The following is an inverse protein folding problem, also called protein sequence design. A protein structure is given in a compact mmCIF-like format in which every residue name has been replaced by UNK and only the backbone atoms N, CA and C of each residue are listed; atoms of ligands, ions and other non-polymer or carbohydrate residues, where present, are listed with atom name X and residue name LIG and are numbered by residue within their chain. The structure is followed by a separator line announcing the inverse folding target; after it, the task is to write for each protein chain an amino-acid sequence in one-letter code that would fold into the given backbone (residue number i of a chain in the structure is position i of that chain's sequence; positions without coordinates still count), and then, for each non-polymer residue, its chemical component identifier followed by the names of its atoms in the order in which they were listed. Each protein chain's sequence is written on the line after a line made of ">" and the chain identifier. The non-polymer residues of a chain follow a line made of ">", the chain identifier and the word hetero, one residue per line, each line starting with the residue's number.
data_IF_157934639505
#
_entry.id   IF_157934639505
#
_cell.length_a   1.000
_cell.length_b   1.000
_cell.length_c   1.000
_cell.angle_alpha   90.00
_cell.angle_beta   90.00
_cell.angle_gamma   90.00
#
_symmetry.space_group_name_H-M   'P 1'
#
loop_
_entity.id
_entity.type
_entity.pdbx_description
1 polymer ?
#
# COMPACT_ATOMS: atom_id res chain seq x y z
N UNK A 1 22.13 -17.54 9.16
CA UNK A 1 21.08 -17.84 10.19
C UNK A 1 20.56 -16.94 10.53
N UNK A 2 20.25 -16.20 11.55
CA UNK A 2 19.63 -15.58 12.63
C UNK A 2 18.44 -14.44 11.30
N UNK A 3 19.26 -13.82 10.46
CA UNK A 3 18.47 -13.15 9.29
C UNK A 3 17.64 -14.01 8.63
N UNK A 4 17.71 -15.12 7.83
CA UNK A 4 17.04 -15.92 7.34
C UNK A 4 15.62 -16.57 8.38
N UNK A 5 16.04 -16.48 9.48
CA UNK A 5 15.13 -17.22 10.25
C UNK A 5 13.90 -16.20 10.70
N UNK A 6 14.40 -14.75 10.81
CA UNK A 6 13.38 -14.16 11.17
C UNK A 6 12.20 -13.58 9.68
N UNK A 7 13.01 -13.73 8.59
CA UNK A 7 12.74 -13.84 7.42
C UNK A 7 11.58 -14.18 7.24
N UNK A 8 11.48 -15.57 7.44
CA UNK A 8 10.72 -17.02 7.16
C UNK A 8 9.38 -16.24 8.45
N UNK A 9 9.97 -16.18 9.44
CA UNK A 9 8.81 -15.81 10.67
C UNK A 9 8.00 -14.87 10.19
N UNK A 10 8.81 -13.81 9.48
CA UNK A 10 7.78 -12.39 9.56
C UNK A 10 6.87 -12.65 8.08
N UNK A 11 7.50 -13.74 7.24
CA UNK A 11 6.96 -13.88 5.99
C UNK A 11 5.19 -14.99 6.26
N UNK A 12 5.34 -16.15 7.50
CA UNK A 12 4.38 -17.11 7.81
C UNK A 12 3.38 -15.93 8.30
N UNK A 13 4.03 -15.15 9.33
CA UNK A 13 3.45 -14.44 10.23
C UNK A 13 2.57 -13.53 9.44
N UNK A 14 3.18 -12.69 8.81
CA UNK A 14 2.49 -12.19 7.55
C UNK A 14 1.42 -12.00 6.65
N UNK A 15 1.79 -13.92 6.21
CA UNK A 15 0.68 -14.14 5.43
C UNK A 15 -0.49 -14.81 6.29
N UNK A 16 0.00 -15.27 7.50
CA UNK A 16 -1.07 -15.54 8.14
C UNK A 16 -2.16 -14.73 8.31
N UNK A 17 -1.70 -13.92 9.05
CA UNK A 17 -2.35 -12.37 9.43
C UNK A 17 -3.25 -11.70 8.21
N UNK A 18 -2.82 -12.06 7.29
CA UNK A 18 -3.71 -11.61 6.33
C UNK A 18 -4.78 -12.41 5.83
N UNK A 19 -5.15 -13.36 6.89
CA UNK A 19 -6.14 -14.61 6.16
C UNK A 19 -7.61 -13.98 6.64
N UNK A 20 -7.82 -12.90 7.54
CA UNK A 20 -8.92 -12.23 7.97
C UNK A 20 -8.54 -10.34 7.76
N UNK A 21 -9.67 -10.03 7.78
CA UNK A 21 -9.97 -8.53 7.16
C UNK A 21 -9.12 -7.81 9.49
N UNK A 22 -9.67 -8.57 10.29
CA UNK A 22 -9.15 -8.14 11.22
C UNK A 22 -7.59 -7.91 11.19
N UNK A 23 -6.98 -9.27 11.60
CA UNK A 23 -5.95 -9.03 11.62
C UNK A 23 -5.00 -8.77 10.38
N UNK A 24 -5.24 -8.25 9.38
CA UNK A 24 -4.81 -7.67 8.41
C UNK A 24 -4.52 -6.27 8.00
N UNK A 25 -5.35 -5.67 9.63
CA UNK A 25 -5.20 -3.93 9.89
C UNK A 25 -3.91 -4.51 10.78
N UNK A 26 -2.86 -5.51 11.04
CA UNK A 26 -2.14 -5.42 11.96
C UNK A 26 -0.47 -5.68 10.69
N UNK A 27 -1.01 -6.12 10.03
CA UNK A 27 -0.28 -6.35 8.77
C UNK A 27 -0.28 -4.98 8.11
N UNK A 28 -1.13 -3.77 7.69
CA UNK A 28 -0.90 -2.94 7.12
C UNK A 28 -0.76 -1.98 7.83
N UNK A 29 -0.24 -1.77 9.32
CA UNK A 29 0.28 -1.15 10.38
C UNK A 29 1.94 -1.76 10.45
N UNK A 30 2.09 -2.60 9.70
CA UNK A 30 3.70 -3.15 10.21
C UNK A 30 3.90 -2.62 8.74
N UNK A 31 3.41 -3.01 7.64
CA UNK A 31 4.43 -2.44 6.71
C UNK A 31 4.15 -1.12 6.41
N UNK A 32 3.10 -0.15 6.94
CA UNK A 32 3.39 1.05 6.59
C UNK A 32 5.00 1.50 7.53
N UNK A 33 5.05 0.95 8.81
CA UNK A 33 6.02 1.31 9.58
C UNK A 33 7.62 0.82 8.91
N UNK A 34 7.51 -0.67 8.78
CA UNK A 34 8.32 -0.65 7.75
C UNK A 34 8.21 0.33 6.20
N UNK A 35 7.39 0.40 5.45
CA UNK A 35 7.46 1.99 4.37
C UNK A 35 8.46 3.56 5.02
N UNK A 36 7.88 3.92 6.21
CA UNK A 36 8.45 5.20 6.29
C UNK A 36 9.70 4.71 6.79
N UNK A 37 10.56 3.38 7.34
CA UNK A 37 11.91 3.19 7.59
C UNK A 37 12.84 3.11 6.15
N UNK A 38 11.96 2.45 5.31
CA UNK A 38 12.78 2.22 3.99
C UNK A 38 13.08 3.73 3.21
N UNK A 39 11.94 4.19 3.26
CA UNK A 39 12.24 6.42 3.16
C UNK A 39 13.24 6.62 3.68
N UNK A 40 13.12 6.51 5.51
CA UNK A 40 14.57 6.63 5.97
C UNK A 40 16.33 6.48 5.79
N UNK A 41 16.07 5.26 4.88
CA UNK A 41 17.39 4.34 4.84
C UNK A 41 17.42 4.75 3.85
N UNK A 42 16.97 4.77 2.79
CA UNK A 42 17.04 5.82 1.50
C UNK A 42 17.85 6.87 1.50
N UNK A 43 16.94 7.52 2.30
CA UNK A 43 17.73 9.18 2.65
C UNK A 43 19.32 9.19 3.09
N UNK A 44 19.22 7.87 4.39
CA UNK A 44 20.41 7.96 4.74
C UNK A 44 21.17 7.44 3.87
N UNK A 45 21.22 6.35 2.37
CA UNK A 45 22.45 6.06 1.56
C UNK A 45 22.55 7.43 0.57
N UNK A 46 21.62 8.26 0.24
CA UNK A 46 21.57 9.03 -0.61
C UNK A 46 22.79 10.04 -0.43
N UNK A 47 22.81 10.03 1.41
CA UNK A 47 23.53 11.37 1.63
C UNK A 47 25.04 10.68 2.00
N UNK A 48 25.40 9.44 1.67
CA UNK A 48 26.62 8.66 1.37
C UNK A 48 26.69 8.13 2.40
N UNK A 49 26.02 7.83 3.55
CA UNK A 49 26.37 7.01 4.49
C UNK A 49 26.23 5.40 4.38
N UNK A 50 27.32 4.70 5.46
CA UNK A 50 27.16 3.30 5.33
C UNK A 50 26.07 2.44 5.37
N UNK A 51 25.15 1.75 4.81
CA UNK A 51 24.24 0.44 5.39
C UNK A 51 24.09 0.37 6.67
N UNK A 52 25.55 -0.08 7.04
CA UNK A 52 25.79 -0.64 8.43
C UNK A 52 25.50 0.70 9.57
N UNK A 53 25.43 1.55 9.03
CA UNK A 53 25.18 2.75 10.51
C UNK A 53 24.42 3.08 10.28
N UNK A 54 23.08 2.27 9.51
CA UNK A 54 21.36 3.05 9.72
C UNK A 54 20.87 2.55 10.58
N UNK A 55 21.50 1.51 11.84
CA UNK A 55 20.67 0.95 12.65
C UNK A 55 21.19 1.58 13.73
N UNK A 56 22.21 2.51 14.36
CA UNK A 56 22.37 3.28 15.09
C UNK A 56 21.60 5.05 14.56
N UNK A 57 21.78 5.34 13.02
CA UNK A 57 20.66 6.54 13.14
C UNK A 57 19.41 6.27 13.03
N UNK A 58 18.68 5.17 12.61
CA UNK A 58 17.46 5.19 13.50
C UNK A 58 17.03 4.81 14.74
N UNK A 59 17.97 4.26 15.51
CA UNK A 59 17.63 4.09 17.31
C UNK A 59 18.14 5.60 17.83
N UNK A 60 18.85 6.37 17.24
CA UNK A 60 19.02 7.73 17.46
C UNK A 60 17.94 8.54 17.23
N UNK A 61 17.21 8.59 16.06
CA UNK A 61 15.69 8.73 15.66
C UNK A 61 14.49 8.18 16.88
N UNK A 62 14.55 7.52 17.24
CA UNK A 62 13.53 6.80 17.97
C UNK A 62 13.22 7.87 18.82
N UNK A 63 14.01 8.65 19.77
CA UNK A 63 13.71 9.27 20.97
C UNK A 63 13.20 10.50 20.17
N UNK A 64 13.61 10.88 18.99
CA UNK A 64 12.57 12.46 18.68
C UNK A 64 11.49 12.21 17.93
N UNK A 65 10.82 11.25 18.52
CA UNK A 65 9.46 10.95 17.99
C UNK A 65 9.10 10.95 16.48
N UNK A 66 9.73 11.05 15.61
CA UNK A 66 9.85 10.96 14.31
C UNK A 66 10.22 9.88 13.64
N UNK A 67 11.17 8.84 14.01
CA UNK A 67 11.04 7.46 13.52
C UNK A 67 10.97 6.29 14.34
N UNK A 68 10.14 6.93 15.84
CA UNK A 68 9.71 6.52 16.69
C UNK A 68 9.46 5.17 17.01
N UNK A 69 9.31 3.97 15.51
CA UNK A 69 8.86 2.72 15.98
C UNK A 69 9.97 2.30 14.88
N UNK A 70 10.84 1.04 15.32
CA UNK A 70 11.57 0.21 14.82
C UNK A 70 10.19 -0.50 14.20
N UNK A 71 9.76 -0.98 13.26
CA UNK A 71 8.80 -2.27 12.86
C UNK A 71 9.03 -3.25 13.44
N UNK A 72 8.39 -3.04 14.67
CA UNK A 72 8.18 -4.31 15.48
C UNK A 72 7.09 -5.40 14.90
N UNK A 73 7.42 -6.94 14.64
CA UNK A 73 6.74 -7.26 14.00
C UNK A 73 6.77 -8.72 14.85
N UNK A 74 5.84 -8.66 16.00
CA UNK A 74 5.81 -9.68 17.25
C UNK A 74 7.44 -10.22 17.75
N UNK A 75 7.68 -9.43 18.37
CA UNK A 75 8.96 -9.80 18.70
C UNK A 75 10.44 -9.75 18.17
N UNK A 76 10.56 -9.77 16.95
CA UNK A 76 11.30 -10.36 15.74
C UNK A 76 12.68 -9.36 16.42
N UNK A 77 12.41 -7.91 16.17
CA UNK A 77 13.64 -7.08 16.24
C UNK A 77 14.43 -7.37 17.66
N UNK A 78 13.95 -7.61 18.46
CA UNK A 78 14.29 -7.37 19.98
C UNK A 78 14.01 -8.65 20.89
N UNK A 79 14.08 -9.70 20.21
CA UNK A 79 13.14 -11.19 20.67
C UNK A 79 14.61 -11.51 21.72
N UNK A 80 15.62 -11.94 21.58
CA UNK A 80 16.74 -12.01 22.47
C UNK A 80 16.64 -11.25 23.84
N UNK A 81 17.02 -9.77 23.40
CA UNK A 81 16.43 -9.01 24.61
C UNK A 81 15.57 -9.16 25.76
N UNK A 82 14.50 -9.29 25.03
CA UNK A 82 13.02 -9.32 25.81
C UNK A 82 13.14 -11.06 26.89
N UNK A 83 13.68 -11.97 25.92
CA UNK A 83 13.92 -12.62 26.80
C UNK A 83 14.98 -13.12 27.57
N UNK A 84 16.40 -12.30 27.32
CA UNK A 84 17.02 -12.21 28.69
C UNK A 84 16.58 -11.82 29.53
N UNK A 85 15.92 -10.35 29.37
CA UNK A 85 15.16 -9.81 30.54
C UNK A 85 13.88 -10.53 31.41
N UNK A 86 13.16 -11.49 30.52
CA UNK A 86 12.04 -12.44 31.23
C UNK A 86 12.86 -13.50 31.74
N UNK A 87 13.62 -13.90 31.30
CA UNK A 87 14.84 -15.08 32.17
C UNK A 87 15.74 -14.61 33.74
N UNK A 88 15.92 -13.12 33.81
CA UNK A 88 16.59 -12.34 34.68
C UNK A 88 15.26 -12.24 35.31
N UNK A 89 14.00 -11.94 35.18
CA UNK A 89 12.86 -11.45 36.02
C UNK A 89 12.28 -12.99 36.58
N UNK A 90 12.77 -13.53 36.89
CA UNK A 90 11.81 -14.77 36.98
C UNK A 90 10.61 -15.80 36.09
N UNK A 91 9.83 -16.55 36.70
CA UNK A 91 9.07 -17.09 35.83
C UNK A 91 7.26 -16.41 35.90
N UNK A 92 7.12 -15.65 36.87
CA UNK A 92 6.01 -15.40 36.65
C UNK A 92 6.55 -13.58 35.85
N UNK A 93 7.27 -13.17 36.85
CA UNK A 93 7.89 -11.52 36.03
C UNK A 93 7.91 -11.65 34.66
N UNK A 94 8.49 -12.68 33.99
CA UNK A 94 9.17 -12.83 32.84
C UNK A 94 7.83 -13.20 32.24
N UNK A 95 6.89 -14.09 32.53
CA UNK A 95 5.70 -14.07 31.41
C UNK A 95 4.98 -12.58 31.71
N UNK A 96 5.03 -12.00 32.35
CA UNK A 96 4.43 -10.83 32.24
C UNK A 96 4.73 -9.71 31.32
N UNK A 97 6.22 -9.74 31.04
CA UNK A 97 7.38 -9.58 30.13
C UNK A 97 6.72 -9.80 28.55
N UNK A 98 6.80 -10.67 28.56
CA UNK A 98 6.24 -11.34 27.17
C UNK A 98 5.13 -11.27 26.55
N UNK A 99 4.34 -11.17 27.77
CA UNK A 99 2.86 -10.75 27.50
C UNK A 99 2.96 -9.24 26.81
N UNK A 100 3.35 -8.30 27.95
CA UNK A 100 3.33 -6.94 27.53
C UNK A 100 4.34 -6.49 26.05
N UNK A 101 5.20 -7.12 25.95
CA UNK A 101 5.47 -6.86 24.48
C UNK A 101 4.90 -7.28 23.58
N UNK A 102 3.82 -8.55 23.39
CA UNK A 102 3.15 -9.41 22.88
C UNK A 102 2.09 -7.93 22.26
N UNK A 103 1.27 -7.48 23.67
CA UNK A 103 -0.05 -6.32 23.17
C UNK A 103 0.84 -5.54 23.47
N UNK A 104 1.81 -4.58 23.49
CA UNK A 104 2.49 -3.51 22.88
C UNK A 104 2.68 -3.80 21.31
N UNK A 105 3.58 -5.13 20.77
CA UNK A 105 3.44 -4.97 19.65
C UNK A 105 2.35 -4.61 18.39
N UNK A 106 1.25 -5.77 19.06
CA UNK A 106 -0.12 -5.86 18.57
C UNK A 106 -0.75 -4.69 18.38
N UNK A 107 -1.07 -3.66 19.57
CA UNK A 107 -1.37 -2.74 19.46
C UNK A 107 -0.81 -1.36 18.95
N UNK A 108 0.39 -1.33 18.80
CA UNK A 108 1.63 -0.13 17.99
C UNK A 108 0.90 -0.29 16.59
N UNK A 109 0.86 -1.84 15.55
CA UNK A 109 0.71 -2.44 14.19
C UNK A 109 -0.91 -1.96 14.02
N UNK A 110 -1.92 -2.44 15.07
CA UNK A 110 -3.33 -1.90 14.93
C UNK A 110 -3.64 -0.49 14.79
N UNK A 111 -2.72 0.34 15.88
CA UNK A 111 -2.86 2.12 15.58
C UNK A 111 -2.56 2.41 14.79
N UNK A 112 -1.41 1.70 13.82
CA UNK A 112 -0.71 2.17 13.08
C UNK A 112 -1.55 1.76 11.33
N UNK A 113 -2.35 0.69 11.49
CA UNK A 113 -3.27 0.50 10.81
C UNK A 113 -4.52 0.92 10.49
N UNK A 114 -5.34 1.04 11.52
CA UNK A 114 -5.76 2.25 11.73
C UNK A 114 -5.98 3.53 10.90
N UNK A 115 -5.01 4.07 11.39
CA UNK A 115 -4.17 5.71 10.98
C UNK A 115 -3.93 5.33 9.31
N UNK A 116 -3.49 4.66 8.98
CA UNK A 116 -2.89 4.02 7.49
C UNK A 116 -4.59 4.42 6.81
N UNK A 117 -5.04 3.22 7.28
CA UNK A 117 -6.67 3.08 6.42
C UNK A 117 -7.23 4.12 6.37
N UNK A 118 -7.94 4.55 7.50
CA UNK A 118 -8.38 5.58 7.78
C UNK A 118 -9.30 6.48 6.44
N UNK A 119 -7.95 7.38 6.01
CA UNK A 119 -7.86 8.51 5.06
C UNK A 119 -7.78 7.62 3.69
N UNK A 120 -7.16 6.37 3.55
CA UNK A 120 -7.39 5.72 2.19
C UNK A 120 -9.10 5.70 1.74
N UNK A 121 -9.53 4.90 3.12
CA UNK A 121 -10.61 4.01 2.81
C UNK A 121 -11.99 6.19 2.68
N UNK A 122 -11.54 6.71 3.24
CA UNK A 122 -11.99 8.36 2.98
C UNK A 122 -11.84 8.42 1.39
N UNK A 123 -10.75 8.79 1.34
CA UNK A 123 -10.30 9.12 -0.41
C UNK A 123 -11.14 7.80 -1.45
N UNK A 124 -11.52 6.93 -1.49
CA UNK A 124 -11.85 5.61 -1.89
C UNK A 124 -13.28 5.52 -2.05
N UNK A 125 -13.99 5.64 -1.23
CA UNK A 125 -15.44 5.44 -0.81
C UNK A 125 -16.08 6.07 -2.07
N UNK A 126 -15.84 7.17 -2.56
CA UNK A 126 -16.63 8.01 -3.90
C UNK A 126 -16.61 6.87 -4.98
N UNK A 127 -14.98 5.90 -5.16
CA UNK A 127 -14.86 5.27 -5.79
C UNK A 127 -15.64 4.39 -6.10
N UNK A 128 -15.56 3.48 -4.67
CA UNK A 128 -16.09 2.09 -4.24
C UNK A 128 -17.81 2.66 -4.76
N UNK A 129 -18.40 3.52 -4.20
CA UNK A 129 -19.53 3.75 -4.22
C UNK A 129 -20.44 4.23 -5.37
N UNK A 130 -19.35 4.84 -6.55
CA UNK A 130 -20.04 4.99 -8.17
C UNK A 130 -19.85 3.49 -8.76
N UNK A 131 -18.54 2.53 -8.67
CA UNK A 131 -18.32 1.27 -9.18
C UNK A 131 -19.72 0.31 -8.75
N UNK A 132 -19.73 0.28 -7.14
CA UNK A 132 -20.53 -0.28 -6.70
C UNK A 132 -22.39 -0.12 -7.22
N UNK A 133 -22.78 0.74 -7.30
CA UNK A 133 -23.66 1.74 -7.98
C UNK A 133 -23.97 1.56 -9.41
N UNK A 134 -23.14 1.42 -10.25
CA UNK A 134 -22.82 0.82 -11.22
C UNK A 134 -22.88 -0.25 -11.90
N UNK A 135 -22.17 -1.47 -10.94
CA UNK A 135 -22.23 -2.47 -10.94
C UNK A 135 -24.03 -2.70 -10.50
N UNK A 136 -24.60 -2.57 -9.56
CA UNK A 136 -26.12 -2.69 -9.48
C UNK A 136 -26.80 -2.40 -10.73
N UNK A 137 -26.92 -1.19 -10.71
CA UNK A 137 -27.49 -0.86 -12.08
C UNK A 137 -27.28 -0.92 -13.42
N UNK A 138 -26.04 -1.79 -13.71
CA UNK A 138 -26.04 -2.93 -15.13
C UNK A 138 -26.73 -3.74 -14.81
N UNK A 139 -26.84 -4.34 -13.76
CA UNK A 139 -27.12 -5.50 -13.32
C UNK A 139 -29.29 -5.33 -13.86
N UNK A 140 -29.34 -4.64 -12.45
CA UNK A 140 -30.95 -4.32 -12.96
C UNK A 140 -31.37 -3.79 -13.85
N UNK A 141 -30.94 -2.99 -14.66
CA UNK A 141 -31.22 -2.16 -15.52
C UNK A 141 -31.14 -2.96 -17.30
N UNK A 142 -29.66 -3.71 -17.05
CA UNK A 142 -29.46 -4.58 -18.28
C UNK A 142 -30.11 -5.96 -18.71
N UNK A 143 -29.94 -6.51 -17.05
CA UNK A 143 -30.53 -7.43 -17.38
C UNK A 143 -31.86 -7.95 -16.87
N UNK A 144 -32.27 -7.66 -16.08
CA UNK A 144 -33.61 -7.80 -15.21
C UNK A 144 -34.73 -6.76 -15.45
N UNK A 145 -34.63 -5.89 -15.95
CA UNK A 145 -35.74 -4.22 -16.60
C UNK A 145 -35.72 -3.77 -18.34
N UNK A 146 -34.68 -4.57 -18.87
CA UNK A 146 -34.34 -4.18 -20.37
C UNK A 146 -34.10 -3.00 -20.37
N UNK A 147 -33.67 -2.83 -21.47
CA UNK A 147 -32.32 -1.27 -22.00
C UNK A 147 -32.91 0.25 -21.36
N UNK A 148 -33.78 0.69 -21.14
CA UNK A 148 -34.68 1.64 -21.41
C UNK A 148 -33.51 2.99 -20.85
N UNK A 149 -32.32 2.40 -19.21
CA UNK A 149 -31.58 3.03 -19.18
C UNK A 149 -30.17 2.54 -18.96
N UNK A 150 -29.86 1.40 -19.78
CA UNK A 150 -28.51 1.11 -20.01
C UNK A 150 -27.40 1.92 -20.23
N UNK A 151 -27.09 3.50 -20.09
CA UNK A 151 -26.39 3.89 -20.35
C UNK A 151 -26.10 4.47 -18.88
N UNK A 152 -27.00 4.61 -17.97
CA UNK A 152 -26.71 4.98 -16.61
C UNK A 152 -25.50 4.58 -15.90
N UNK A 153 -25.57 2.67 -15.85
CA UNK A 153 -24.04 2.25 -15.28
C UNK A 153 -22.83 2.47 -15.93
N UNK A 154 -22.94 2.43 -17.29
CA UNK A 154 -21.26 2.78 -17.91
C UNK A 154 -21.07 3.72 -17.34
N UNK A 155 -22.33 5.24 -17.94
CA UNK A 155 -21.75 6.66 -17.61
C UNK A 155 -20.66 6.61 -16.15
N UNK A 156 -21.66 6.10 -14.96
CA UNK A 156 -21.46 6.27 -13.68
C UNK A 156 -19.97 5.75 -13.35
N UNK A 157 -19.79 4.39 -14.06
CA UNK A 157 -18.47 3.81 -14.02
C UNK A 157 -17.25 4.50 -14.36
N UNK A 158 -17.73 5.27 -15.43
CA UNK A 158 -16.89 6.05 -16.53
C UNK A 158 -16.24 7.56 -15.14
N UNK A 159 -17.15 7.61 -14.93
CA UNK A 159 -17.01 9.19 -13.74
C UNK A 159 -16.04 8.29 -12.76
N UNK A 160 -16.74 6.59 -11.86
CA UNK A 160 -15.89 6.50 -10.93
C UNK A 160 -14.49 5.98 -11.52
N UNK A 161 -14.24 5.47 -12.44
CA UNK A 161 -12.87 5.23 -13.00
C UNK A 161 -12.26 6.39 -13.41
N UNK A 162 -12.70 7.25 -13.74
CA UNK A 162 -11.62 8.78 -14.24
C UNK A 162 -11.10 9.38 -12.56
N UNK A 163 -12.32 9.41 -11.67
CA UNK A 163 -11.97 9.23 -10.14
C UNK A 163 -10.77 8.62 -9.50
N UNK A 164 -11.25 6.95 -9.83
CA UNK A 164 -9.69 6.60 -9.61
C UNK A 164 -8.59 6.43 -9.78
N UNK A 165 -8.75 7.09 -11.27
CA UNK A 165 -7.06 7.09 -11.96
C UNK A 165 -6.41 8.38 -11.40
N UNK A 166 -7.38 9.46 -10.78
CA UNK A 166 -6.62 10.78 -9.94
C UNK A 166 -6.43 10.13 -8.57
N UNK A 167 -7.37 10.06 -8.09
CA UNK A 167 -7.22 9.14 -6.89
C UNK A 167 -5.49 8.31 -6.52
N UNK A 168 -5.76 6.62 -7.18
CA UNK A 168 -4.00 6.41 -7.20
C UNK A 168 -2.89 6.67 -7.82
N UNK A 169 -3.42 7.52 -8.26
CA UNK A 169 -1.83 8.66 -8.66
C UNK A 169 -1.22 9.14 -7.56
N UNK A 170 -2.28 9.51 -6.79
CA UNK A 170 -1.61 10.45 -5.66
C UNK A 170 -1.49 9.18 -4.14
N UNK A 171 -2.57 8.97 -3.77
CA UNK A 171 -2.81 7.73 -3.05
C UNK A 171 -1.37 7.12 -2.60
N UNK A 172 -0.69 6.68 -2.93
CA UNK A 172 0.53 5.35 -3.00
C UNK A 172 1.42 6.64 -2.39
N UNK A 173 1.85 8.06 -2.87
CA UNK A 173 2.74 9.14 -2.28
C UNK A 173 2.36 9.43 -0.80
N UNK A 174 0.60 9.86 -0.67
CA UNK A 174 0.08 10.31 0.41
C UNK A 174 -0.05 8.93 1.68
N UNK A 175 0.07 8.23 1.15
CA UNK A 175 0.35 6.96 2.17
C UNK A 175 1.74 7.24 2.38
N UNK A 176 2.86 7.07 1.89
CA UNK A 176 3.97 7.29 2.00
C UNK A 176 4.57 8.48 3.27
N UNK A 177 3.41 9.48 2.58
CA UNK A 177 4.13 10.81 3.24
C UNK A 177 3.76 10.97 4.55
N UNK A 178 2.32 9.81 4.23
CA UNK A 178 1.08 9.67 5.98
C UNK A 178 2.63 8.70 7.22
N UNK A 179 2.99 7.73 6.71
CA UNK A 179 4.16 6.79 6.87
C UNK A 179 5.15 7.88 7.58
N UNK A 180 5.75 8.85 6.89
CA UNK A 180 7.16 9.13 7.34
C UNK A 180 6.90 10.26 8.40
N UNK A 181 5.66 10.78 8.24
CA UNK A 181 5.37 12.07 9.73
C UNK A 181 4.88 11.54 10.28
N UNK A 182 3.88 10.34 10.73
CA UNK A 182 3.31 9.82 11.69
C UNK A 182 1.89 10.93 11.74
N UNK A 183 1.41 11.35 10.48
CA UNK A 183 0.62 12.30 10.68
C UNK A 183 -0.63 11.93 9.25
N UNK A 184 -1.95 11.85 9.89
CA UNK A 184 -2.99 11.59 8.81
C UNK A 184 -3.32 13.10 8.05
N UNK A 185 -3.32 14.14 8.48
CA UNK A 185 -3.12 15.36 8.05
C UNK A 185 -2.23 15.73 6.96
N UNK A 186 -0.84 14.90 6.89
CA UNK A 186 0.05 15.01 5.97
C UNK A 186 -0.17 14.06 4.61
N UNK A 187 -1.39 13.18 5.34
CA UNK A 187 -2.31 12.43 3.65
C UNK A 187 -2.86 13.02 2.81
N UNK A 188 -3.69 14.63 3.44
CA UNK A 188 -4.64 15.33 2.48
C UNK A 188 -3.96 16.82 1.99
N UNK A 189 -2.37 16.71 2.18
CA UNK A 189 -1.99 17.82 1.41
C UNK A 189 -1.60 17.02 0.00
N UNK A 190 -2.74 18.00 -0.86
CA UNK A 190 -2.80 17.25 -2.22
C UNK A 190 -1.78 18.43 -2.94
N UNK A 191 -1.61 19.80 -2.46
CA UNK A 191 -0.47 20.72 -3.37
C UNK A 191 0.95 19.84 -3.37
N UNK A 192 1.23 20.14 -2.07
CA UNK A 192 2.82 18.89 -1.87
C UNK A 192 2.47 17.41 -3.07
N UNK A 193 1.24 16.75 -3.05
CA UNK A 193 1.62 15.72 -3.89
C UNK A 193 1.48 15.96 -4.77
N UNK A 194 0.77 16.43 -5.40
CA UNK A 194 0.93 17.28 -7.08
C UNK A 194 2.48 17.62 -7.22
N UNK A 195 2.88 18.46 -6.35
CA UNK A 195 4.03 18.91 -7.00
C UNK A 195 5.26 17.26 -6.63
N UNK A 196 5.50 16.52 -6.03
CA UNK A 196 5.90 15.39 -5.76
C UNK A 196 5.60 14.42 -7.04
N UNK A 197 4.54 14.37 -7.41
CA UNK A 197 3.89 13.29 -8.87
C UNK A 197 4.63 14.02 -10.30
N UNK A 198 4.91 15.41 -9.89
CA UNK A 198 5.74 15.80 -10.96
C UNK A 198 6.67 15.51 -11.17
N UNK A 199 7.66 15.73 -10.27
CA UNK A 199 8.83 15.44 -9.84
C UNK A 199 9.58 13.52 -10.08
N UNK A 200 8.46 12.86 -9.83
CA UNK A 200 8.87 11.52 -10.05
C UNK A 200 7.62 11.10 -10.77
N UNK A 201 7.35 11.45 -12.48
CA UNK A 201 6.38 10.94 -13.12
C UNK A 201 6.63 9.47 -13.66
N UNK A 202 8.28 9.09 -14.09
CA UNK A 202 8.62 7.74 -14.41
C UNK A 202 8.17 6.71 -13.49
N UNK A 203 8.95 7.17 -12.12
CA UNK A 203 8.18 6.62 -11.13
C UNK A 203 6.89 6.09 -10.52
N UNK A 204 5.94 6.81 -10.74
CA UNK A 204 4.71 6.68 -10.64
C UNK A 204 4.28 5.72 -12.02
N UNK A 205 4.73 6.17 -13.29
CA UNK A 205 4.66 5.02 -14.46
C UNK A 205 5.21 3.56 -13.55
N UNK A 206 5.64 3.45 -13.42
CA UNK A 206 6.43 2.19 -13.07
C UNK A 206 5.91 1.52 -12.05
N UNK A 207 5.61 2.62 -10.78
CA UNK A 207 4.60 1.64 -9.78
C UNK A 207 3.50 1.85 -10.12
N UNK A 208 2.41 2.74 -11.35
CA UNK A 208 1.28 1.98 -11.54
C UNK A 208 1.41 0.56 -12.37
N UNK A 209 2.15 0.46 -13.29
CA UNK A 209 2.49 -1.05 -14.37
C UNK A 209 2.69 -2.20 -13.06
N UNK A 210 3.56 -1.72 -11.43
CA UNK A 210 3.17 -2.57 -10.74
C UNK A 210 2.26 -3.02 -10.13
N UNK A 211 1.23 -2.20 -9.85
CA UNK A 211 -0.09 -2.05 -9.74
C UNK A 211 -0.71 -2.53 -10.37
N UNK A 212 -0.67 -2.54 -11.81
CA UNK A 212 -1.61 -3.51 -13.01
C UNK A 212 -0.90 -4.82 -12.39
N UNK A 213 0.28 -5.41 -12.58
CA UNK A 213 0.74 -6.62 -12.54
C UNK A 213 0.42 -6.97 -11.55
N UNK A 214 0.15 -6.30 -10.03
CA UNK A 214 0.15 -7.19 -8.93
C UNK A 214 -1.51 -7.27 -9.39
N UNK A 215 -2.63 -6.48 -9.79
CA UNK A 215 -3.97 -6.42 -9.96
C UNK A 215 -4.26 -7.85 -10.59
N UNK A 216 -3.53 -8.10 -11.88
CA UNK A 216 -3.28 -9.54 -12.63
C UNK A 216 -3.79 -10.47 -12.22
N UNK A 217 -2.15 -10.61 -11.22
CA UNK A 217 -2.17 -11.52 -10.05
C UNK A 217 -3.42 -12.04 -9.48
N UNK A 218 -4.13 -10.76 -8.46
CA UNK A 218 -5.41 -10.68 -7.84
C UNK A 218 -6.42 -11.19 -8.61
N UNK A 219 -6.35 -10.92 -9.52
CA UNK A 219 -7.83 -11.31 -10.78
C UNK A 219 -7.44 -12.96 -11.32
N UNK A 220 -6.08 -13.33 -11.71
CA UNK A 220 -5.57 -14.92 -11.74
C UNK A 220 -6.10 -15.54 -10.20
N UNK A 221 -5.72 -14.96 -9.21
CA UNK A 221 -6.46 -15.66 -7.60
C UNK A 221 -7.67 -15.79 -7.61
N UNK A 222 -8.46 -14.86 -8.47
CA UNK A 222 -9.72 -14.72 -8.04
C UNK A 222 -10.72 -15.89 -9.14
N UNK A 223 -10.13 -15.77 -10.37
CA UNK A 223 -10.49 -17.23 -11.40
C UNK A 223 -10.15 -18.36 -10.87
N UNK A 224 -8.95 -18.21 -10.58
CA UNK A 224 -8.06 -20.01 -10.22
C UNK A 224 -8.96 -21.21 -9.86
N UNK A 225 -9.87 -20.80 -8.99
CA UNK A 225 -10.60 -22.05 -8.03
C UNK A 225 -12.05 -22.27 -9.32
N UNK A 226 -12.30 -21.85 -10.34
CA UNK A 226 -13.05 -22.46 -11.37
C UNK A 226 -12.81 -23.23 -12.28
N UNK A 227 -11.24 -23.32 -12.71
CA UNK A 227 -10.98 -24.52 -13.64
C UNK A 227 -10.22 -25.28 -12.78
N UNK A 228 -9.85 -25.21 -11.54
CA UNK A 228 -9.30 -26.26 -10.67
C UNK A 228 -10.42 -27.20 -9.66
N UNK A 229 -11.66 -26.25 -9.84
CA UNK A 229 -12.36 -27.27 -9.43
C UNK A 229 -13.31 -27.92 -10.37
N UNK A 230 -13.16 -27.85 -11.15
CA UNK A 230 -13.48 -28.45 -12.74
C UNK A 230 -12.67 -29.92 -12.73
N UNK A 231 -11.19 -29.49 -12.82
CA UNK A 231 -10.73 -30.56 -13.13
C UNK A 231 -10.27 -31.82 -11.72
N UNK A 232 -11.10 -31.40 -11.23
CA UNK A 232 -10.54 -32.68 -10.18
C UNK A 232 -11.56 -33.43 -9.42
N UNK A 233 -11.74 -35.02 -10.39
CA UNK A 233 -12.76 -35.82 -10.39
C UNK A 233 -13.37 -35.97 -9.02
N UNK A 234 -12.58 -36.35 -8.01
CA UNK A 234 -13.15 -36.54 -6.24
C UNK A 234 -13.64 -34.94 -5.68
N UNK A 235 -14.98 -35.10 -5.37
CA UNK A 235 -15.44 -34.16 -4.43
C UNK A 235 -14.69 -33.51 -3.15
N UNK A 236 -14.56 -34.60 -2.34
CA UNK A 236 -13.49 -34.64 -1.36
C UNK A 236 -12.03 -33.45 -1.66
N UNK A 237 -11.56 -33.72 -2.34
CA UNK A 237 -10.09 -33.36 -2.87
C UNK A 237 -10.29 -31.39 -3.65
N UNK A 238 -11.47 -31.52 -3.95
CA UNK A 238 -12.16 -30.66 -4.48
C UNK A 238 -12.41 -29.45 -2.76
N UNK A 239 -13.00 -30.62 -1.99
CA UNK A 239 -13.18 -29.25 -0.79
C UNK A 239 -11.93 -29.07 0.05
N UNK A 240 -10.97 -30.12 -0.10
CA UNK A 240 -9.52 -29.70 0.26
C UNK A 240 -8.94 -28.38 -0.04
N UNK A 241 -9.31 -28.37 -1.43
CA UNK A 241 -8.39 -27.63 -1.74
C UNK A 241 -9.17 -26.02 -1.55
N UNK A 242 -10.54 -25.49 -1.73
CA UNK A 242 -10.98 -24.75 -1.48
C UNK A 242 -10.49 -24.38 0.08
N UNK A 243 -10.46 -25.21 1.05
CA UNK A 243 -10.40 -24.76 2.50
C UNK A 243 -8.69 -24.20 2.49
N UNK A 244 -7.85 -24.66 1.67
CA UNK A 244 -6.34 -24.68 1.49
C UNK A 244 -5.98 -23.23 0.88
N UNK A 245 -7.15 -22.81 0.08
CA UNK A 245 -6.59 -22.00 -1.21
C UNK A 245 -6.67 -20.86 -0.17
N UNK A 246 -7.49 -20.21 0.42
CA UNK A 246 -7.36 -18.49 1.34
C UNK A 246 -5.66 -18.61 1.82
N UNK A 247 -5.13 -19.62 2.59
CA UNK A 247 -3.92 -19.88 2.84
C UNK A 247 -2.67 -19.22 1.68
N UNK A 248 -3.15 -20.47 0.55
CA UNK A 248 -1.95 -19.35 -1.21
C UNK A 248 -2.65 -18.12 -1.25
N UNK A 249 -3.52 -18.05 -1.25
CA UNK A 249 -3.96 -16.38 -1.64
C UNK A 249 -3.10 -15.83 -0.54
N UNK A 250 -2.91 -15.64 0.81
CA UNK A 250 -2.60 -15.34 1.70
C UNK A 250 -1.32 -15.03 1.59
N UNK A 251 -0.83 -16.29 1.47
CA UNK A 251 1.21 -16.14 0.53
C UNK A 251 1.56 -15.52 -0.06
N UNK A 252 0.75 -15.39 -1.47
CA UNK A 252 0.89 -14.53 -2.31
C UNK A 252 0.76 -13.23 -2.18
N UNK A 253 -0.46 -12.88 -1.57
CA UNK A 253 -1.34 -11.28 -1.21
C UNK A 253 -0.07 -10.67 -0.63
N UNK A 254 0.49 -11.25 0.92
CA UNK A 254 1.45 -10.20 1.72
C UNK A 254 2.52 -9.96 0.95
N UNK A 255 3.27 -10.74 0.39
CA UNK A 255 4.73 -9.90 -0.23
C UNK A 255 4.17 -9.35 -1.14
N UNK A 256 3.55 -9.63 -2.17
CA UNK A 256 2.78 -8.78 -3.19
C UNK A 256 2.48 -7.70 -2.32
N UNK A 257 1.98 -7.04 -1.57
CA UNK A 257 1.54 -5.65 -0.67
C UNK A 257 2.61 -5.04 -0.42
N UNK A 258 3.29 -6.26 0.58
CA UNK A 258 4.31 -5.30 0.89
C UNK A 258 5.53 -4.85 -0.31
N UNK A 259 5.73 -6.00 -1.07
CA UNK A 259 6.51 -4.96 -2.29
C UNK A 259 5.87 -3.91 -3.05
N UNK A 260 4.57 -3.43 -3.04
CA UNK A 260 4.30 -2.15 -3.65
C UNK A 260 4.01 -1.24 -2.39
N UNK A 261 3.90 -1.45 -1.32
CA UNK A 261 4.30 -0.18 -0.65
C UNK A 261 5.41 0.21 -0.62
N UNK A 262 6.81 -0.71 -0.86
CA UNK A 262 8.42 -0.60 -0.47
C UNK A 262 8.61 0.48 -2.10
N UNK A 263 7.73 -0.51 -2.70
CA UNK A 263 8.19 0.53 -4.23
C UNK A 263 7.29 1.79 -4.04
N UNK A 264 6.56 2.28 -3.50
CA UNK A 264 5.78 3.19 -3.37
C UNK A 264 6.98 4.32 -2.41
N UNK A 265 7.56 3.84 -1.14
CA UNK A 265 8.61 4.31 -0.52
C UNK A 265 9.94 4.91 -1.36
N UNK A 266 10.10 3.95 -2.43
CA UNK A 266 11.09 4.11 -3.05
C UNK A 266 11.02 5.39 -3.77
N UNK A 267 9.52 5.67 -4.61
CA UNK A 267 9.35 6.39 -5.54
C UNK A 267 9.39 8.21 -4.67
N UNK A 268 8.40 7.70 -3.47
CA UNK A 268 8.20 8.76 -2.55
C UNK A 268 9.87 9.12 -1.91
N UNK A 269 10.54 8.54 -1.65
CA UNK A 269 11.78 9.22 -0.84
C UNK A 269 12.12 10.14 -2.12
N UNK A 270 12.56 9.61 -3.40
CA UNK A 270 12.87 10.24 -4.65
C UNK A 270 12.41 11.67 -4.59
N UNK A 271 10.91 11.96 -4.74
CA UNK A 271 10.66 12.98 -4.90
C UNK A 271 10.77 14.27 -3.71
N UNK A 272 10.72 13.55 -2.47
CA UNK A 272 10.88 14.56 -1.31
C UNK A 272 12.02 15.39 -1.07
N UNK A 273 13.73 14.41 -1.65
CA UNK A 273 14.56 15.00 -2.35
C UNK A 273 15.00 15.78 -3.04
N UNK A 274 14.22 15.75 -4.10
CA UNK A 274 13.90 16.54 -5.65
C UNK A 274 13.38 17.70 -5.47
N UNK A 275 12.31 17.73 -4.40
CA UNK A 275 11.87 19.18 -4.06
C UNK A 275 12.83 19.86 -2.76
N UNK A 276 13.27 19.11 -2.07
CA UNK A 276 13.90 19.57 -1.08
C UNK A 276 15.56 20.53 -1.59
N UNK A 277 15.97 19.65 -2.71
CA UNK A 277 16.91 20.26 -3.48
C UNK A 277 16.63 21.28 -4.40
N UNK A 278 15.24 21.49 -4.74
CA UNK A 278 15.24 22.22 -5.38
C UNK A 278 14.73 23.83 -4.84
N UNK A 279 15.05 23.68 -3.70
CA UNK A 279 14.50 25.03 -2.65
C UNK A 279 13.21 24.80 -2.36
N UNK A 280 12.38 24.21 -2.23
CA UNK A 280 11.09 23.63 -1.89
C UNK A 280 10.98 23.07 -0.24
N UNK A 281 11.83 23.21 0.35
CA UNK A 281 12.05 22.85 1.80
C UNK A 281 10.94 22.85 2.48
N UNK A 282 10.65 24.11 2.71
CA UNK A 282 9.48 24.77 2.79
C UNK A 282 8.18 23.75 2.98
N UNK A 283 8.21 23.18 1.84
CA UNK A 283 6.61 22.65 1.51
C UNK A 283 6.96 21.18 2.56
N UNK A 284 7.80 20.52 2.62
CA UNK A 284 7.98 19.57 3.52
C UNK A 284 7.20 19.80 4.52
N UNK A 285 6.48 18.33 5.75
CA UNK A 285 6.73 18.56 6.68
C UNK A 285 7.76 18.82 7.27
N UNK A 286 7.10 19.21 9.52
CA UNK A 286 8.27 18.99 9.48
C UNK A 286 9.02 18.39 10.22
N UNK A 287 8.65 16.77 10.44
CA UNK A 287 9.60 15.44 10.76
C UNK A 287 10.59 15.26 8.74
N UNK A 288 9.74 15.33 7.99
CA UNK A 288 10.31 14.94 6.90
C UNK A 288 11.65 16.13 6.19
N UNK A 289 11.52 17.38 7.07
CA UNK A 289 12.38 18.42 6.76
C UNK A 289 13.66 18.36 7.83
N UNK A 290 13.23 18.11 8.77
CA UNK A 290 14.38 17.71 10.09
C UNK A 290 15.28 16.36 9.61
N UNK A 291 14.67 15.44 8.75
CA UNK A 291 15.60 14.50 8.11
C UNK A 291 16.51 14.74 7.07
N UNK A 292 16.31 15.15 6.37
CA UNK A 292 16.94 15.78 4.78
C UNK A 292 17.25 16.71 5.52
N UNK A 293 17.31 17.76 6.38
CA UNK A 293 18.15 19.02 6.81
C UNK A 293 19.39 18.04 7.61
N UNK A 294 19.35 17.16 8.72
CA UNK A 294 20.29 16.55 9.23
C UNK A 294 20.91 15.27 8.32
N UNK A 295 20.04 14.89 7.07
CA UNK A 295 21.25 14.26 6.16
C UNK A 295 22.00 15.29 5.51
N UNK A 296 21.50 16.59 5.18
CA UNK A 296 22.23 17.75 4.30
C UNK A 296 21.93 17.40 2.49
N UNK A 297 20.42 16.61 2.90
CA UNK A 297 20.30 16.84 0.98
C UNK A 297 19.31 17.80 0.70
N UNK A 298 19.30 19.03 1.35
CA UNK A 298 18.62 20.09 0.59
C UNK A 298 19.40 21.05 0.18
N UNK A 299 21.01 20.41 0.20
CA UNK A 299 22.09 21.46 -0.52
C UNK A 299 22.36 21.16 -1.73
N UNK A 300 21.54 20.84 -2.64
CA UNK A 300 21.81 20.76 -3.96
C UNK A 300 21.60 21.81 -4.57
N UNK A 301 22.09 22.93 -4.71
CA UNK A 301 21.93 23.54 -5.70
C UNK A 301 21.57 23.22 -7.70
N UNK A 302 20.26 23.57 -7.70
CA UNK A 302 19.59 23.07 -9.20
C UNK A 302 20.74 24.05 -10.36
N UNK A 303 21.51 23.31 -11.28
CA UNK A 303 22.17 23.71 -12.36
C UNK A 303 21.11 25.10 -12.93
N UNK A 304 21.69 26.60 -12.68
CA UNK A 304 20.92 27.48 -13.74
C UNK A 304 21.23 27.69 -15.17
N UNK A 305 19.99 26.60 -15.42
CA UNK A 305 20.19 26.73 -16.82
C UNK A 305 19.22 28.11 -17.73
N UNK A 306 19.81 28.31 -18.49
CA UNK A 306 20.07 29.64 -19.40
C UNK A 306 18.78 29.94 -20.28
N UNK A 307 17.90 30.93 -20.47
CA UNK A 307 16.58 31.02 -21.21
C UNK A 307 15.92 30.18 -22.13
N UNK A 308 16.78 29.97 -22.88
CA UNK A 308 16.44 28.98 -24.01
C UNK A 308 16.75 27.48 -23.78
N UNK A 309 17.26 27.28 -22.93
CA UNK A 309 17.06 25.88 -22.25
C UNK A 309 16.31 25.93 -21.40
N UNK A 310 15.78 27.02 -20.55
CA UNK A 310 14.36 26.21 -19.80
C UNK A 310 13.21 26.45 -20.81
N UNK A 311 13.32 27.36 -22.09
CA UNK A 311 11.71 27.18 -22.73
C UNK A 311 11.87 25.96 -23.36
N UNK A 312 12.60 25.36 -23.89
CA UNK A 312 13.32 23.72 -24.40
C UNK A 312 12.86 22.89 -23.13
N UNK A 313 13.34 22.82 -22.27
CA UNK A 313 12.89 21.79 -21.13
C UNK A 313 11.10 21.82 -20.72
N UNK A 314 10.89 23.46 -20.72
CA UNK A 314 9.09 23.69 -20.75
C UNK A 314 8.45 22.94 -21.42
N UNK A 315 9.11 23.07 -22.93
CA UNK A 315 8.07 22.34 -23.52
C UNK A 315 8.17 20.59 -23.89
N UNK A 316 9.42 20.31 -23.98
CA UNK A 316 9.74 18.60 -23.24
C UNK A 316 8.92 18.30 -21.92
N UNK A 317 9.03 19.00 -21.20
CA UNK A 317 8.36 19.00 -19.98
C UNK A 317 7.08 18.41 -20.41
N UNK A 318 5.83 19.41 -21.27
CA UNK A 318 4.26 19.65 -21.33
C UNK A 318 4.18 18.37 -21.93
N UNK A 319 4.44 18.08 -23.06
CA UNK A 319 4.54 16.73 -23.81
C UNK A 319 5.18 15.22 -22.88
N UNK A 320 6.29 15.43 -22.37
CA UNK A 320 6.36 13.93 -21.63
C UNK A 320 4.88 14.12 -20.17
N UNK A 321 4.45 15.53 -19.86
CA UNK A 321 4.12 15.42 -18.94
C UNK A 321 2.39 14.82 -19.60
N UNK A 322 1.81 14.56 -20.52
CA UNK A 322 0.69 15.00 -21.52
C UNK A 322 0.83 13.01 -21.61
N UNK A 323 2.12 12.79 -22.04
CA UNK A 323 2.45 11.21 -22.26
C UNK A 323 2.16 10.48 -21.37
N UNK A 324 3.01 10.75 -19.91
CA UNK A 324 2.67 9.94 -18.52
C UNK A 324 1.45 10.22 -18.14
N UNK A 325 0.70 11.29 -18.45
CA UNK A 325 -0.24 11.17 -17.91
C UNK A 325 -1.75 10.32 -18.79
N UNK A 326 -1.11 10.31 -19.95
CA UNK A 326 -2.25 9.02 -20.94
C UNK A 326 -1.69 7.57 -20.34
N UNK A 327 -0.59 7.14 -20.15
CA UNK A 327 -0.02 5.75 -19.63
C UNK A 327 -0.74 5.72 -18.08
N UNK A 328 -0.33 6.85 -17.51
CA UNK A 328 -0.49 6.51 -16.39
C UNK A 328 -3.09 6.42 -16.31
N UNK A 329 -3.51 7.15 -17.17
CA UNK A 329 -4.89 6.88 -17.32
C UNK A 329 -5.40 5.30 -17.60
N UNK A 330 -4.22 4.77 -18.70
CA UNK A 330 -4.54 3.15 -18.98
C UNK A 330 -4.44 2.23 -18.42
N UNK A 331 -3.01 2.73 -17.97
CA UNK A 331 -2.75 1.89 -16.53
C UNK A 331 -3.81 1.65 -15.65
N UNK A 332 -4.17 2.35 -14.80
CA UNK A 332 -5.08 2.97 -13.78
C UNK A 332 -6.31 2.31 -14.17
N UNK A 333 -7.02 2.28 -15.86
CA UNK A 333 -7.69 2.37 -16.33
C UNK A 333 -7.90 0.31 -16.55
N UNK A 334 -7.26 0.07 -17.18
CA UNK A 334 -6.42 -1.37 -16.95
C UNK A 334 -6.71 -2.21 -15.74
N UNK A 335 -5.97 -1.90 -14.56
CA UNK A 335 -6.19 -2.64 -13.43
C UNK A 335 -7.92 -2.60 -12.89
N UNK A 336 -8.21 -1.23 -13.04
CA UNK A 336 -10.04 -0.88 -12.88
C UNK A 336 -10.90 -2.51 -13.52
N UNK A 337 -10.50 -1.97 -15.01
CA UNK A 337 -11.02 -3.26 -16.15
C UNK A 337 -10.67 -4.57 -15.17
N UNK A 338 -9.49 -4.72 -15.19
CA UNK A 338 -8.84 -6.33 -14.26
C UNK A 338 -10.09 -7.12 -13.36
N UNK A 339 -10.66 -5.69 -12.26
CA UNK A 339 -10.92 -5.77 -10.96
C UNK A 339 -12.41 -6.00 -11.32
N UNK A 340 -13.19 -5.75 -12.07
CA UNK A 340 -14.41 -4.73 -12.34
C UNK A 340 -14.59 -6.67 -13.20
N UNK A 341 -14.00 -6.79 -14.16
CA UNK A 341 -14.49 -7.86 -14.87
C UNK A 341 -14.13 -9.45 -14.35
N UNK A 342 -13.41 -9.33 -13.34
CA UNK A 342 -13.22 -10.34 -12.65
C UNK A 342 -14.46 -10.91 -11.67
N UNK A 343 -15.36 -9.74 -11.35
CA UNK A 343 -16.56 -9.96 -10.44
C UNK A 343 -17.52 -10.88 -11.32
N UNK A 344 -17.62 -10.75 -12.62
CA UNK A 344 -18.43 -11.73 -13.29
C UNK A 344 -18.24 -13.07 -13.49
N UNK A 345 -16.76 -13.22 -13.44
CA UNK A 345 -15.99 -14.70 -12.77
C UNK A 345 -16.15 -15.31 -12.20
N UNK A 346 -16.83 -14.91 -10.97
CA UNK A 346 -16.72 -15.31 -9.43
C UNK A 346 -18.16 -15.57 -8.80
N UNK A 347 -18.07 -16.77 -9.21
CA UNK A 347 -19.75 -17.17 -8.26
C UNK A 347 -19.93 -17.79 -7.04
N UNK A 348 -20.64 -17.24 -6.04
CA UNK A 348 -20.73 -17.80 -4.79
C UNK A 348 -20.00 -17.87 -3.51
N UNK A 349 -18.53 -16.61 -3.70
CA UNK A 349 -17.53 -16.88 -2.96
C UNK A 349 -17.70 -15.72 -2.28
N UNK A 350 -18.17 -16.25 -0.57
CA UNK A 350 -18.69 -15.66 0.79
C UNK A 350 -17.29 -15.21 0.82
N UNK A 351 -15.49 -15.57 0.70
CA UNK A 351 -14.67 -15.03 1.24
C UNK A 351 -14.21 -14.05 0.61
N UNK A 352 -13.65 -12.95 1.64
CA UNK A 352 -13.57 -11.25 1.28
C UNK A 352 -12.48 -11.06 0.36
N UNK A 353 -11.56 -11.96 0.09
CA UNK A 353 -10.04 -11.89 -0.77
C UNK A 353 -10.69 -12.06 -2.25
N UNK A 354 -12.09 -12.73 -2.34
CA UNK A 354 -12.64 -12.94 -3.81
C UNK A 354 -13.61 -11.85 -4.31
N UNK A 355 -14.18 -10.67 -3.20
CA UNK A 355 -15.02 -10.12 -3.05
C UNK A 355 -14.89 -8.91 -4.54
N UNK A 356 -15.65 -9.07 -5.29
CA UNK A 356 -14.73 -8.01 -6.97
C UNK A 356 -14.52 -6.45 -6.34
N UNK A 357 -14.47 -5.83 -5.09
CA UNK A 357 -14.41 -4.58 -4.88
C UNK A 357 -13.26 -4.82 -3.51
N UNK A 358 -12.91 -6.08 -3.25
CA UNK A 358 -11.88 -6.53 -2.20
C UNK A 358 -11.90 -5.21 -1.03
N UNK A 359 -12.53 -4.03 -1.45
CA UNK A 359 -12.32 -3.10 -0.68
C UNK A 359 -13.25 -3.02 0.50
N UNK A 360 -14.24 -4.20 0.34
CA UNK A 360 -15.63 -4.18 0.81
C UNK A 360 -15.90 -5.76 1.47
N UNK A 361 -14.92 -6.52 2.26
CA UNK A 361 -15.52 -8.33 2.27
C UNK A 361 -16.61 -8.33 3.04
N UNK A 362 -17.07 -7.40 3.93
CA UNK A 362 -18.29 -7.61 4.54
C UNK A 362 -19.43 -7.64 3.74
N UNK A 363 -19.14 -6.83 2.87
CA UNK A 363 -20.96 -6.51 2.01
C UNK A 363 -21.14 -7.45 0.88
N UNK A 364 -20.48 -8.68 0.62
CA UNK A 364 -20.49 -10.19 -0.17
C UNK A 364 -21.73 -11.06 0.94
N UNK A 365 -21.01 -10.63 2.19
CA UNK A 365 -22.44 -11.61 3.14
C UNK A 365 -23.99 -11.19 2.79
N UNK A 366 -23.96 -9.62 2.73
CA UNK A 366 -25.17 -8.52 2.90
C UNK A 366 -26.28 -9.31 1.41
N UNK A 367 -25.72 -9.41 0.62
CA UNK A 367 -26.03 -8.83 -0.69
C UNK A 367 -25.63 -10.42 -1.62
N UNK A 368 -25.19 -11.09 -1.14
CA UNK A 368 -25.65 -12.78 -2.02
C UNK A 368 -27.08 -12.94 -1.60
N UNK A 369 -27.58 -13.20 -2.93
CA UNK A 369 -28.38 -14.13 -2.98
C UNK A 369 -28.50 -15.44 -3.32
N UNK A 370 -29.18 -16.05 -1.62
CA UNK A 370 -29.74 -17.67 -1.53
C UNK A 370 -30.27 -18.07 -2.58
#
# INVERSE_FOLDING_TARGET
>A
MRSFLAFVWRYLLGALLTLTPFTAVLVVGWTQRAAARSVARRWHAQAGHRPADFPAFARAEEDSAALAVWPRWIMADDAGALFAAARRAGPFRGLGFIVRALFGSLWLNAKAGVRALVPVAIVMAPVSALLLFSWWSGWENSFNKGYEQAWVGPTIAFIGIAYFVVAMTLVPLAEMRQAVNNSWRAFFDFAFLRRAAREVRLGLIGLAVLFMTAGFVVAVLKVAPLPLGNAIERPADTERLLQQYPLLVAAILFPLYLMLRLAAARVYAKAATRIAAKGGAETLAARERALIERLALDGGAAPKRGALARVAAGTSSLAAGVVASALMFALWFGLVGELYVSQFLVHDWTHWAFHPLVQLPWVGGIFSPR
#
